data_IF_498476214326
#
_entry.id   IF_498476214326
#
_cell.length_a   1.000
_cell.length_b   1.000
_cell.length_c   1.000
_cell.angle_alpha   90.00
_cell.angle_beta   90.00
_cell.angle_gamma   90.00
#
_symmetry.space_group_name_H-M   'P 1'
#
loop_
_entity.id
_entity.type
_entity.pdbx_description
1 polymer ?
#
# COMPACT_ATOMS: atom_id res chain seq x y z
N UNK A 1 -1.12 4.03 10.91
CA UNK A 1 -0.11 3.76 9.88
C UNK A 1 -0.75 4.98 8.58
N UNK A 2 0.55 5.69 8.65
CA UNK A 2 -0.32 6.61 7.17
C UNK A 2 -0.56 5.80 5.86
N UNK A 3 -1.59 6.13 5.03
CA UNK A 3 -1.62 5.38 3.56
C UNK A 3 -1.56 6.82 2.79
N UNK A 4 -0.96 6.20 1.39
CA UNK A 4 -0.93 6.89 0.70
C UNK A 4 -1.92 6.16 -0.72
N UNK A 5 -1.84 6.95 -1.56
CA UNK A 5 -2.69 6.36 -2.85
C UNK A 5 -1.33 6.30 -3.98
N UNK A 6 -2.00 5.76 -4.93
CA UNK A 6 -1.55 5.85 -6.30
C UNK A 6 -2.71 6.10 -7.15
N UNK A 7 -2.69 7.40 -7.78
CA UNK A 7 -3.57 7.39 -9.15
C UNK A 7 -3.49 6.47 -10.49
N UNK A 8 -4.31 6.56 -10.86
CA UNK A 8 -4.74 5.80 -12.11
C UNK A 8 -4.09 6.28 -13.26
N UNK A 9 -4.03 7.80 -13.26
CA UNK A 9 -3.77 8.48 -14.73
C UNK A 9 -2.05 8.66 -14.19
N UNK A 10 -1.38 8.79 -13.18
CA UNK A 10 -0.18 8.78 -12.62
C UNK A 10 0.53 7.21 -13.46
N UNK A 11 -0.33 6.48 -12.84
CA UNK A 11 0.35 5.15 -13.53
C UNK A 11 0.52 4.53 -14.42
N UNK A 12 -1.08 4.95 -15.50
CA UNK A 12 -0.95 4.98 -16.90
C UNK A 12 -0.12 5.65 -17.63
N UNK A 13 0.40 6.56 -17.36
CA UNK A 13 2.10 7.58 -17.71
C UNK A 13 3.33 7.22 -16.80
N UNK A 14 3.14 5.92 -16.24
CA UNK A 14 4.28 5.66 -15.60
C UNK A 14 5.15 5.37 -16.58
N UNK A 15 6.94 5.51 -16.51
CA UNK A 15 7.83 5.14 -16.96
C UNK A 15 8.84 5.16 -16.55
N UNK A 16 10.21 3.69 -16.66
CA UNK A 16 11.36 3.02 -15.83
C UNK A 16 12.07 4.76 -15.09
N UNK A 17 11.92 6.07 -16.23
CA UNK A 17 12.73 7.44 -16.22
C UNK A 17 11.90 7.74 -14.90
N UNK A 18 10.65 7.40 -14.37
CA UNK A 18 9.85 8.14 -13.39
C UNK A 18 10.11 7.72 -11.96
N UNK A 19 10.65 8.43 -11.16
CA UNK A 19 11.19 8.20 -9.74
C UNK A 19 9.96 7.51 -9.00
N UNK A 20 9.48 6.27 -8.72
CA UNK A 20 8.59 5.48 -8.06
C UNK A 20 7.77 6.77 -7.11
N UNK A 21 8.76 6.86 -6.32
CA UNK A 21 8.17 8.14 -4.94
C UNK A 21 6.97 8.99 -5.28
N UNK A 22 7.32 9.62 -6.59
CA UNK A 22 6.54 11.12 -7.03
C UNK A 22 5.15 10.45 -7.74
N UNK A 23 4.92 9.15 -7.63
CA UNK A 23 3.41 8.83 -7.71
C UNK A 23 2.81 8.28 -6.54
N UNK A 24 2.67 8.46 -5.66
CA UNK A 24 3.01 8.55 -4.01
C UNK A 24 2.05 9.59 -3.54
N UNK A 25 0.85 9.75 -3.52
CA UNK A 25 -0.08 11.04 -2.84
C UNK A 25 -0.53 10.53 -1.68
N UNK A 26 -0.52 11.50 -0.80
CA UNK A 26 -1.22 11.23 0.76
C UNK A 26 -2.88 11.23 0.56
N UNK A 27 -3.06 9.98 1.13
CA UNK A 27 -4.51 9.59 1.06
C UNK A 27 -5.06 10.76 1.72
N UNK A 28 -5.81 11.87 1.56
CA UNK A 28 -5.79 13.22 1.81
C UNK A 28 -6.06 13.04 3.22
N UNK A 29 -5.15 13.24 4.27
CA UNK A 29 -5.49 12.87 6.17
C UNK A 29 -5.77 11.72 6.40
N UNK A 30 -5.89 10.51 5.48
CA UNK A 30 -6.42 9.08 6.03
C UNK A 30 -5.30 8.24 6.78
N UNK A 31 -5.86 7.83 8.46
CA UNK A 31 -4.71 7.42 8.64
C UNK A 31 -5.90 5.82 9.28
N UNK A 32 -5.15 5.09 9.28
CA UNK A 32 -5.38 3.00 9.54
C UNK A 32 -5.48 3.21 11.06
N UNK A 33 -6.04 2.81 11.82
CA UNK A 33 -5.23 1.99 12.97
C UNK A 33 -5.96 0.49 13.33
N UNK A 34 -5.42 -0.47 13.21
CA UNK A 34 -5.69 -1.75 13.65
C UNK A 34 -6.08 -1.83 15.12
N UNK A 35 -7.35 -2.62 15.11
CA UNK A 35 -7.54 -3.19 16.68
C UNK A 35 -7.29 -4.15 16.25
N UNK A 36 -6.61 -4.62 17.29
CA UNK A 36 -6.04 -6.15 17.85
C UNK A 36 -6.47 -6.79 19.22
N UNK A 37 -6.73 -8.33 18.97
CA UNK A 37 -6.93 -8.82 19.99
C UNK A 37 -6.06 -9.92 20.27
N UNK A 38 -5.37 -10.35 21.31
CA UNK A 38 -4.44 -11.20 21.32
C UNK A 38 -2.84 -10.76 20.21
N UNK A 39 -3.11 -10.01 20.06
CA UNK A 39 -1.81 -9.47 19.60
C UNK A 39 -2.54 -9.54 17.43
N UNK A 40 -3.41 -10.35 17.59
CA UNK A 40 -3.68 -10.24 15.85
C UNK A 40 -4.65 -9.03 15.84
N UNK A 41 -4.47 -8.66 14.81
CA UNK A 41 -5.46 -7.44 13.55
C UNK A 41 -7.08 -8.29 13.96
N UNK A 42 -7.95 -7.67 14.19
CA UNK A 42 -9.18 -8.19 14.10
C UNK A 42 -10.42 -7.18 13.14
N UNK A 43 -9.82 -6.05 13.19
CA UNK A 43 -10.61 -5.16 11.94
C UNK A 43 -10.03 -3.91 12.62
N UNK A 44 -9.69 -2.75 11.60
CA UNK A 44 -9.19 -1.34 11.17
C UNK A 44 -10.28 -0.27 11.53
N UNK A 45 -9.93 0.75 12.07
CA UNK A 45 -10.69 2.03 11.68
C UNK A 45 -9.96 2.51 10.78
N UNK A 46 -10.54 3.30 9.60
CA UNK A 46 -9.94 4.40 8.83
C UNK A 46 -10.96 5.40 9.19
N UNK A 47 -9.74 6.68 9.54
CA UNK A 47 -10.53 7.87 10.23
C UNK A 47 -9.60 8.61 8.98
N UNK A 48 -10.30 10.15 9.08
CA UNK A 48 -9.98 11.27 8.22
C UNK A 48 -10.20 12.25 8.11
N UNK A 49 -9.03 13.36 8.20
CA UNK A 49 -9.34 14.85 8.78
C UNK A 49 -10.20 15.40 7.36
N UNK A 50 -11.78 15.57 7.91
CA UNK A 50 -12.40 16.24 7.28
C UNK A 50 -12.96 17.91 8.24
N UNK A 51 -13.12 18.88 7.46
CA UNK A 51 -13.23 19.89 7.76
C UNK A 51 -12.67 20.67 9.40
N UNK A 52 -11.34 19.90 9.10
CA UNK A 52 -10.31 20.30 10.51
C UNK A 52 -10.90 19.42 11.77
N UNK A 53 -11.61 18.03 11.68
CA UNK A 53 -12.09 17.04 12.13
C UNK A 53 -11.59 15.82 11.59
N UNK A 54 -11.14 14.93 12.99
CA UNK A 54 -10.92 13.67 12.22
C UNK A 54 -12.29 12.82 12.70
N UNK A 55 -13.18 12.41 11.42
CA UNK A 55 -14.23 11.73 11.56
C UNK A 55 -13.92 9.84 11.32
N UNK A 56 -14.20 8.96 11.67
CA UNK A 56 -14.26 7.68 11.25
C UNK A 56 -14.80 7.44 9.22
N UNK A 57 -14.04 7.35 8.87
CA UNK A 57 -14.75 7.04 7.12
C UNK A 57 -14.69 6.08 7.00
N UNK A 58 -14.25 4.83 7.81
CA UNK A 58 -14.38 3.07 7.11
C UNK A 58 -13.95 2.48 8.20
N UNK A 59 -14.85 1.42 8.94
CA UNK A 59 -14.32 -0.05 9.15
C UNK A 59 -13.59 -0.80 8.51
N UNK A 60 -13.29 -0.91 8.33
CA UNK A 60 -12.25 -2.23 7.41
C UNK A 60 -12.52 -3.27 8.15
N UNK A 61 -12.65 -4.31 7.10
CA UNK A 61 -13.08 -6.34 7.14
C UNK A 61 -11.60 -6.36 8.33
N UNK A 62 -12.38 -7.06 8.81
CA UNK A 62 -11.12 -8.12 9.81
C UNK A 62 -10.28 -8.79 8.56
N UNK A 63 -9.98 -9.18 7.75
CA UNK A 63 -9.61 -9.72 7.10
C UNK A 63 -8.77 -8.90 6.11
N UNK A 64 -8.92 -7.98 5.71
CA UNK A 64 -8.05 -7.08 4.66
C UNK A 64 -6.98 -6.23 6.22
N UNK A 65 -7.83 -6.29 7.55
CA UNK A 65 -6.71 -5.55 8.43
C UNK A 65 -5.53 -6.66 8.85
N UNK A 66 -5.74 -7.85 8.52
CA UNK A 66 -5.14 -8.88 9.22
C UNK A 66 -4.28 -9.18 7.95
N UNK A 67 -4.33 -9.09 6.79
CA UNK A 67 -3.67 -9.17 5.47
C UNK A 67 -2.62 -8.22 5.65
N UNK A 68 -3.04 -6.59 5.41
CA UNK A 68 -1.98 -5.67 6.12
C UNK A 68 -1.41 -6.08 7.08
N UNK A 69 -1.65 -6.24 8.66
CA UNK A 69 -0.72 -6.19 9.57
C UNK A 69 0.32 -7.74 9.51
N UNK A 70 -0.15 -9.06 9.03
CA UNK A 70 0.56 -10.04 8.22
C UNK A 70 1.73 -9.16 7.59
N UNK A 71 1.52 -8.77 6.19
CA UNK A 71 2.21 -8.67 5.44
C UNK A 71 3.03 -7.45 6.17
N UNK A 72 3.10 -6.57 6.86
CA UNK A 72 3.72 -5.71 7.71
C UNK A 72 4.52 -6.34 8.91
N UNK A 73 4.03 -7.42 9.54
CA UNK A 73 5.16 -8.20 10.44
C UNK A 73 6.14 -8.92 9.64
N UNK A 74 5.88 -9.77 8.69
CA UNK A 74 6.74 -10.16 7.62
C UNK A 74 7.40 -9.22 7.30
N UNK A 75 7.62 -8.18 6.91
CA UNK A 75 8.39 -7.48 6.38
C UNK A 75 9.28 -6.59 7.37
N UNK A 76 8.77 -6.36 8.44
CA UNK A 76 9.82 -6.29 10.08
C UNK A 76 10.64 -7.47 9.87
N UNK A 77 10.07 -8.72 10.10
CA UNK A 77 11.23 -9.74 10.58
C UNK A 77 12.35 -9.61 9.74
N UNK A 78 11.80 -9.79 8.40
CA UNK A 78 12.73 -9.61 7.14
C UNK A 78 13.93 -8.21 6.76
N UNK A 79 13.11 -7.31 7.20
CA UNK A 79 14.24 -5.49 7.25
C UNK A 79 14.92 -5.37 8.77
N UNK A 80 14.19 -5.66 9.52
CA UNK A 80 14.46 -5.27 11.01
C UNK A 80 13.98 -3.62 11.17
N UNK A 81 13.28 -3.62 10.19
CA UNK A 81 12.87 -1.89 10.42
C UNK A 81 12.03 -1.96 11.72
N UNK A 82 11.76 -0.81 12.25
CA UNK A 82 10.40 -0.37 13.21
C UNK A 82 9.22 -0.58 13.00
N UNK A 83 8.19 -1.00 13.12
CA UNK A 83 6.60 -0.82 12.80
C UNK A 83 6.24 0.70 12.13
N UNK A 84 6.68 1.60 12.58
CA UNK A 84 6.55 2.96 12.52
C UNK A 84 7.15 3.18 11.05
N UNK A 85 8.03 2.61 10.23
CA UNK A 85 8.59 2.84 9.31
C UNK A 85 7.88 2.20 7.97
N UNK A 86 6.63 1.53 8.13
CA UNK A 86 5.46 1.26 7.30
C UNK A 86 4.54 1.98 6.88
N UNK A 87 4.11 2.42 5.60
CA UNK A 87 3.21 2.45 5.23
C UNK A 87 2.11 1.79 4.42
N UNK A 88 1.16 2.45 4.08
CA UNK A 88 0.08 1.25 3.38
C UNK A 88 0.13 2.03 2.23
N UNK A 89 -0.16 1.37 1.12
CA UNK A 89 0.01 2.12 -0.14
C UNK A 89 -1.09 1.40 -0.77
N UNK A 90 -1.83 2.49 -1.65
CA UNK A 90 -3.35 1.98 -2.03
C UNK A 90 -2.98 2.15 -3.60
N UNK A 91 -3.39 1.65 -4.11
CA UNK A 91 -3.60 1.27 -5.83
C UNK A 91 -5.16 0.99 -6.70
N UNK A 92 -6.26 1.85 -5.87
CA UNK A 92 -7.36 1.98 -5.79
C UNK A 92 -7.86 1.29 -6.93
N UNK A 93 -7.52 2.02 -8.09
CA UNK A 93 -8.32 1.65 -9.52
C UNK A 93 -7.73 0.60 -10.16
N UNK A 94 -6.78 -0.61 -9.27
CA UNK A 94 -6.34 -1.97 -9.53
C UNK A 94 -6.75 -2.74 -8.98
N UNK A 95 -7.37 -2.34 -7.38
CA UNK A 95 -8.03 -2.78 -6.38
C UNK A 95 -6.39 -3.70 -5.81
N UNK A 96 -5.62 -2.65 -5.34
CA UNK A 96 -3.94 -3.68 -5.19
C UNK A 96 -3.68 -2.82 -3.75
N UNK A 97 -3.29 -3.58 -3.07
CA UNK A 97 -2.68 -2.79 -1.82
C UNK A 97 -1.35 -3.02 -1.13
N UNK A 98 -0.32 -2.46 -0.83
CA UNK A 98 0.96 -2.75 -0.18
C UNK A 98 1.14 -2.40 0.89
N UNK A 99 2.71 -2.85 1.31
CA UNK A 99 3.05 -2.16 2.55
C UNK A 99 4.04 -1.86 1.80
N UNK A 100 4.19 -0.15 2.20
CA UNK A 100 5.95 0.12 1.45
C UNK A 100 6.67 0.88 2.77
N UNK A 101 7.82 0.48 2.80
CA UNK A 101 8.89 1.10 2.94
C UNK A 101 10.60 1.37 2.24
N UNK A 102 11.41 2.19 3.66
CA UNK A 102 12.02 2.86 2.72
C UNK A 102 13.79 2.03 2.86
N UNK A 103 13.98 1.29 1.85
CA UNK A 103 15.53 0.22 2.44
C UNK A 103 16.53 1.47 3.27
N UNK A 104 17.39 0.18 3.83
CA UNK A 104 18.29 1.04 4.22
C UNK A 104 19.50 1.74 4.02
N UNK A 105 20.11 0.93 2.96
CA UNK A 105 21.01 0.75 1.91
C UNK A 105 21.24 1.84 0.76
N UNK A 106 19.86 1.49 0.06
CA UNK A 106 19.73 1.93 -1.40
C UNK A 106 18.87 3.46 -0.92
N UNK A 107 17.88 3.52 -0.24
CA UNK A 107 16.73 4.14 0.26
C UNK A 107 16.11 4.30 -0.91
N UNK A 108 15.87 3.25 -1.07
CA UNK A 108 14.66 3.25 -2.66
C UNK A 108 13.17 2.60 -1.78
N UNK A 109 12.58 3.25 -2.28
CA UNK A 109 10.55 2.60 -1.88
C UNK A 109 10.42 1.58 -1.99
N UNK A 110 10.51 0.26 -1.43
CA UNK A 110 10.40 -1.24 -1.64
C UNK A 110 8.46 -1.16 -1.52
N UNK A 111 7.72 -2.00 -2.08
CA UNK A 111 6.73 -2.45 -1.83
C UNK A 111 6.21 -3.88 -1.67
N UNK A 112 5.86 -4.45 -0.40
CA UNK A 112 5.24 -5.43 -0.11
C UNK A 112 3.86 -5.74 -0.51
N UNK A 113 3.43 -6.69 -1.47
CA UNK A 113 2.05 -7.36 -1.42
C UNK A 113 1.72 -7.62 -0.18
N UNK A 114 0.18 -7.41 0.08
CA UNK A 114 -0.52 -8.11 0.78
C UNK A 114 -1.44 -9.15 0.40
N UNK A 115 -1.11 -9.51 -0.62
CA UNK A 115 -1.86 -10.90 -1.43
C UNK A 115 -1.37 -11.09 -2.75
N UNK A 116 -1.07 -11.80 -3.00
CA UNK A 116 -0.37 -13.12 -3.85
C UNK A 116 -0.78 -12.40 -5.44
N UNK A 117 -0.24 -11.81 -6.49
CA UNK A 117 -0.64 -11.61 -7.72
C UNK A 117 0.20 -12.59 -8.87
N UNK A 118 -0.16 -13.44 -9.32
CA UNK A 118 0.50 -14.28 -9.49
C UNK A 118 0.68 -13.82 -11.35
N UNK A 119 0.02 -13.64 -11.68
CA UNK A 119 -0.35 -12.67 -13.38
C UNK A 119 1.08 -11.48 -13.18
N UNK A 120 1.07 -11.03 -12.08
CA UNK A 120 2.48 -10.01 -12.29
C UNK A 120 3.88 -11.03 -11.38
N UNK A 121 3.83 -11.58 -10.89
CA UNK A 121 4.45 -12.67 -10.27
C UNK A 121 5.27 -11.46 -9.09
N UNK A 122 4.00 -11.19 -8.19
CA UNK A 122 4.20 -10.19 -6.77
C UNK A 122 2.95 -11.21 -6.22
N UNK A 123 4.30 -11.74 -5.05
CA UNK A 123 3.83 -12.84 -3.52
C UNK A 123 4.38 -11.76 -2.41
N UNK A 124 3.09 -12.47 -1.67
CA UNK A 124 2.55 -11.64 -0.91
C UNK A 124 4.21 -12.05 0.32
N UNK A 125 4.38 -11.03 1.16
CA UNK A 125 5.31 -10.65 1.77
C UNK A 125 7.06 -10.74 1.61
N UNK A 126 6.84 -10.79 0.04
CA UNK A 126 8.30 -10.81 -0.68
C UNK A 126 7.91 -9.04 -1.59
N UNK A 127 9.44 -8.18 -1.26
CA UNK A 127 9.36 -6.81 -1.31
C UNK A 127 10.07 -7.08 -2.38
N UNK A 128 9.49 -5.98 -3.53
CA UNK A 128 10.35 -5.47 -4.61
C UNK A 128 10.48 -3.76 -4.70
N UNK A 129 10.97 -3.25 -5.37
CA UNK A 129 11.41 -1.74 -5.68
C UNK A 129 10.29 -1.62 -6.37
N UNK A 130 9.63 -0.18 -5.66
CA UNK A 130 8.22 0.26 -6.30
C UNK A 130 8.51 0.90 -7.87
N UNK A 131 9.97 1.05 -8.35
CA UNK A 131 10.40 1.17 -9.85
C UNK A 131 9.52 -0.23 -10.49
N UNK A 132 10.23 -1.45 -10.30
CA UNK A 132 9.67 -2.56 -10.86
C UNK A 132 8.09 -2.69 -10.96
N UNK A 133 7.95 -2.74 -9.99
CA UNK A 133 6.31 -2.88 -9.20
C UNK A 133 5.21 -2.19 -10.34
N UNK A 134 5.72 -0.89 -10.49
CA UNK A 134 4.64 0.36 -10.77
C UNK A 134 5.30 0.29 -12.77
N UNK A 135 6.31 -0.91 -13.10
CA UNK A 135 6.55 -1.28 -14.40
C UNK A 135 5.44 -2.20 -14.79
N UNK A 136 5.28 -2.85 -13.75
CA UNK A 136 4.23 -4.46 -13.29
C UNK A 136 3.06 -4.13 -13.96
N UNK A 137 2.89 -2.84 -12.87
CA UNK A 137 1.09 -2.24 -12.65
C UNK A 137 0.75 -1.41 -14.27
N UNK A 138 1.98 -0.37 -14.66
CA UNK A 138 1.52 0.22 -15.46
C UNK A 138 0.41 -0.15 -17.02
N UNK A 139 0.53 -1.01 -17.41
CA UNK A 139 0.45 -2.03 -18.56
C UNK A 139 -1.45 -2.07 -18.27
N UNK A 140 -1.96 -2.67 -16.92
CA UNK A 140 -2.60 -2.95 -16.02
C UNK A 140 -3.49 -2.19 -16.03
N UNK A 141 -2.95 -1.00 -15.73
CA UNK A 141 -3.64 0.71 -15.88
C UNK A 141 -3.91 0.99 -17.30
N UNK A 142 -3.21 1.12 -18.68
CA UNK A 142 -3.42 1.83 -19.76
C UNK A 142 -4.82 0.48 -20.12
N UNK A 143 -4.42 -0.40 -19.94
CA UNK A 143 -5.99 -1.25 -20.00
C UNK A 143 -7.27 -1.06 -19.24
N UNK A 144 -7.07 -0.44 -17.98
CA UNK A 144 -8.37 -0.10 -17.22
C UNK A 144 -9.43 1.06 -17.93
N UNK A 145 -10.26 0.53 -18.28
CA UNK A 145 -11.29 1.30 -18.91
C UNK A 145 -12.07 2.20 -17.99
N UNK A 146 -11.59 2.75 -17.07
CA UNK A 146 -11.50 4.16 -16.55
C UNK A 146 -12.68 3.71 -15.23
N UNK A 147 -13.55 2.56 -15.05
CA UNK A 147 -14.62 1.92 -14.26
C UNK A 147 -14.02 1.21 -13.68
N UNK A 148 -14.44 1.34 -12.12
CA UNK A 148 -14.01 0.92 -10.57
C UNK A 148 -14.67 -0.43 -10.90
N UNK A 149 -13.05 -1.04 -10.46
CA UNK A 149 -13.15 -2.82 -10.40
C UNK A 149 -13.70 -3.17 -8.92
#
# INVERSE_FOLDING_TARGET
MKVFTVRLDKLMKYEDSIKADTLLEKANSQVMFPLTVNREARCAITVALRKEQWVVTKFGSSSFTQLVSSARQASVKETRLPLSSYTVIQVNALNMVFVGHQDRETKQLMLTPVLDYPNLELRMGSSLPASEVFIKLAPLARSHNGLPT
#
